data_IF_092314076726
#
_entry.id   IF_092314076726
#
_cell.length_a   1.000
_cell.length_b   1.000
_cell.length_c   1.000
_cell.angle_alpha   90.00
_cell.angle_beta   90.00
_cell.angle_gamma   90.00
#
_symmetry.space_group_name_H-M   'P 1'
#
loop_
_entity.id
_entity.type
_entity.pdbx_description
1 polymer ?
#
# COMPACT_ATOMS: atom_id res chain seq x y z
N UNK A 1 -3.74 2.28 2.48
CA UNK A 1 -2.18 1.64 2.18
C UNK A 1 -2.85 0.37 2.04
N UNK A 2 -3.73 -0.56 2.75
CA UNK A 2 -3.89 -2.00 2.50
C UNK A 2 -4.41 -1.94 0.76
N UNK A 3 -4.76 -1.43 -0.39
CA UNK A 3 -4.92 -1.55 -1.14
C UNK A 3 -3.23 -1.95 -2.18
N UNK A 4 -2.34 -1.39 -1.47
CA UNK A 4 -0.85 -1.77 -2.19
C UNK A 4 -1.00 -3.15 -2.19
N UNK A 5 -1.14 -4.11 -1.61
CA UNK A 5 -1.49 -5.48 -1.54
C UNK A 5 -2.60 -5.89 -2.68
N UNK A 6 -3.31 -5.76 -2.93
CA UNK A 6 -4.16 -5.19 -4.25
C UNK A 6 -3.17 -5.76 -5.60
N UNK A 7 -2.75 -4.37 -5.91
CA UNK A 7 -1.93 -3.95 -7.09
C UNK A 7 -0.76 -4.62 -7.34
N UNK A 8 -0.46 -5.23 -5.65
CA UNK A 8 0.71 -6.32 -5.90
C UNK A 8 0.45 -7.17 -6.30
N UNK A 9 -0.34 -7.43 -6.05
CA UNK A 9 -1.46 -9.02 -6.61
C UNK A 9 -1.53 -8.67 -8.26
N UNK A 10 -1.59 -7.73 -8.32
CA UNK A 10 -2.05 -7.70 -9.87
C UNK A 10 -0.40 -8.08 -10.74
N UNK A 11 0.59 -7.45 -10.16
CA UNK A 11 1.83 -7.70 -10.24
C UNK A 11 2.51 -9.04 -11.02
N UNK A 12 1.90 -9.58 -9.64
CA UNK A 12 2.04 -11.15 -9.87
C UNK A 12 1.39 -11.92 -10.99
N UNK A 13 0.01 -11.53 -11.35
CA UNK A 13 -0.94 -12.02 -12.28
C UNK A 13 -0.13 -11.66 -13.25
N UNK A 14 -0.08 -10.75 -13.46
CA UNK A 14 0.74 -10.05 -14.71
C UNK A 14 2.30 -10.87 -15.28
N UNK A 15 3.27 -11.44 -14.21
CA UNK A 15 3.96 -12.50 -14.45
C UNK A 15 3.44 -13.52 -14.78
N UNK A 16 1.98 -14.05 -14.17
CA UNK A 16 1.93 -15.55 -14.52
C UNK A 16 1.38 -15.33 -15.93
N UNK A 17 1.17 -14.35 -16.64
CA UNK A 17 0.15 -13.96 -18.05
C UNK A 17 1.26 -13.82 -18.80
N UNK A 18 2.75 -13.41 -18.21
CA UNK A 18 3.91 -13.20 -19.29
C UNK A 18 4.11 -11.96 -20.00
N UNK A 19 2.59 -11.15 -19.78
CA UNK A 19 3.17 -9.45 -19.30
C UNK A 19 4.16 -8.78 -19.32
N UNK A 20 4.05 -9.32 -17.80
CA UNK A 20 5.71 -9.09 -17.27
C UNK A 20 6.74 -10.06 -16.66
N UNK A 21 8.04 -9.91 -17.01
CA UNK A 21 9.15 -11.05 -17.25
C UNK A 21 9.11 -11.56 -15.63
N UNK A 22 9.68 -10.96 -15.06
CA UNK A 22 9.64 -11.38 -13.70
C UNK A 22 9.87 -10.10 -12.36
N UNK A 23 10.04 -10.08 -11.24
CA UNK A 23 10.18 -9.13 -10.05
C UNK A 23 11.51 -8.93 -10.72
N UNK A 24 12.13 -9.75 -10.55
CA UNK A 24 13.67 -8.23 -11.21
C UNK A 24 14.01 -7.94 -12.77
N UNK A 25 13.07 -7.83 -13.17
CA UNK A 25 12.88 -6.73 -14.23
C UNK A 25 13.39 -5.42 -13.95
N UNK A 26 13.89 -4.80 -14.64
CA UNK A 26 14.17 -3.51 -14.42
C UNK A 26 12.86 -2.54 -14.77
N UNK A 27 12.93 -1.51 -13.91
CA UNK A 27 11.60 -0.56 -14.30
C UNK A 27 11.68 -0.06 -15.23
N UNK A 28 12.97 0.54 -15.73
CA UNK A 28 12.99 1.01 -17.12
C UNK A 28 13.21 0.20 -18.36
N UNK A 29 12.97 -0.88 -18.15
CA UNK A 29 11.92 -1.88 -19.52
C UNK A 29 10.57 -1.50 -19.94
N UNK A 30 10.37 -1.03 -18.34
CA UNK A 30 8.75 -0.88 -19.21
C UNK A 30 8.77 0.87 -19.00
N UNK A 31 9.45 1.62 -18.42
CA UNK A 31 9.51 2.97 -18.34
C UNK A 31 10.47 3.82 -18.73
N UNK A 32 10.26 4.52 -19.48
CA UNK A 32 11.49 4.83 -20.27
C UNK A 32 12.30 6.34 -19.70
N UNK A 33 11.46 6.93 -18.62
CA UNK A 33 11.88 7.86 -18.37
C UNK A 33 12.63 7.76 -16.92
N UNK A 34 13.10 5.99 -16.35
CA UNK A 34 13.86 5.96 -15.89
C UNK A 34 15.49 5.30 -16.25
N UNK A 35 15.45 6.47 -17.17
CA UNK A 35 16.85 5.80 -17.94
C UNK A 35 18.29 6.98 -17.41
N UNK A 36 18.16 7.19 -15.99
CA UNK A 36 19.14 8.25 -15.02
C UNK A 36 19.31 7.23 -13.90
N UNK A 37 19.50 7.67 -12.78
CA UNK A 37 20.51 6.97 -11.49
C UNK A 37 19.06 5.87 -11.01
N UNK A 38 17.97 6.20 -11.69
CA UNK A 38 16.43 5.13 -11.22
C UNK A 38 16.67 3.75 -12.33
N UNK A 39 17.73 3.72 -13.17
CA UNK A 39 17.57 2.40 -14.45
C UNK A 39 17.87 1.04 -14.17
N UNK A 40 18.36 0.92 -12.35
CA UNK A 40 18.67 -0.21 -11.91
C UNK A 40 17.20 -0.47 -11.07
N UNK A 41 16.48 0.01 -10.47
CA UNK A 41 15.52 -0.09 -9.90
C UNK A 41 14.58 -1.32 -10.75
N UNK A 42 14.38 -2.37 -9.48
CA UNK A 42 13.28 -3.46 -10.02
C UNK A 42 12.41 -3.51 -9.42
N UNK A 43 11.25 -4.13 -10.17
CA UNK A 43 9.56 -4.22 -10.32
C UNK A 43 9.95 -4.77 -8.43
N UNK A 44 10.55 -5.36 -7.95
CA UNK A 44 10.91 -6.05 -6.58
C UNK A 44 11.36 -4.79 -5.64
N UNK A 45 12.09 -3.98 -5.71
CA UNK A 45 12.81 -3.28 -4.98
C UNK A 45 11.23 -1.98 -5.29
N UNK A 46 10.66 -1.98 -5.89
CA UNK A 46 9.35 -1.15 -5.74
C UNK A 46 8.15 -1.42 -4.59
N UNK A 47 7.82 -2.67 -4.88
CA UNK A 47 7.39 -3.95 -3.82
C UNK A 47 7.72 -3.89 -2.45
N UNK A 48 9.16 -4.12 -2.14
CA UNK A 48 9.73 -4.20 -1.02
C UNK A 48 10.39 -2.92 -0.36
N UNK A 49 9.71 -1.80 -0.93
CA UNK A 49 10.11 -0.93 -1.05
C UNK A 49 11.43 -0.40 -0.11
N UNK A 50 12.59 -0.95 -1.05
CA UNK A 50 14.16 -0.98 -1.28
C UNK A 50 14.54 -0.08 -2.34
N UNK A 51 13.79 0.93 -3.68
CA UNK A 51 14.15 1.36 -4.41
C UNK A 51 15.22 2.55 -4.44
N UNK A 52 14.85 2.89 -3.19
CA UNK A 52 16.01 4.08 -3.15
C UNK A 52 15.70 5.23 -3.40
N UNK A 53 14.43 5.41 -3.70
CA UNK A 53 13.72 6.96 -3.99
C UNK A 53 13.45 7.88 -2.94
N UNK A 54 13.87 9.02 -3.39
CA UNK A 54 13.79 9.72 -2.28
C UNK A 54 12.62 10.21 -1.73
N UNK A 55 12.48 9.55 -0.49
CA UNK A 55 11.33 9.85 0.39
C UNK A 55 11.54 10.91 1.85
N UNK A 56 11.61 11.94 1.57
CA UNK A 56 11.70 12.84 3.26
C UNK A 56 10.35 12.17 3.76
N UNK A 57 10.67 12.56 5.09
CA UNK A 57 9.79 11.90 5.87
C UNK A 57 8.56 12.58 6.25
N UNK A 58 8.83 14.21 6.11
CA UNK A 58 8.07 14.93 6.54
C UNK A 58 6.94 15.21 5.28
N UNK A 59 7.42 14.40 3.96
CA UNK A 59 6.61 14.71 2.67
C UNK A 59 5.72 13.74 2.88
N UNK A 60 5.76 12.83 3.30
CA UNK A 60 5.05 11.66 3.44
C UNK A 60 4.06 11.84 2.70
N UNK A 61 2.90 12.68 2.90
CA UNK A 61 1.38 13.15 2.29
C UNK A 61 1.67 14.10 0.68
N UNK A 62 3.31 14.27 0.86
CA UNK A 62 3.24 15.21 -0.14
C UNK A 62 2.30 15.29 -1.99
N UNK A 63 2.77 13.72 -2.20
CA UNK A 63 2.04 12.88 -3.42
C UNK A 63 0.48 13.12 -3.65
N UNK A 64 -0.23 13.00 -2.23
CA UNK A 64 -1.71 12.87 -2.17
C UNK A 64 -2.00 13.98 -2.11
N UNK A 65 -1.76 15.61 -2.21
CA UNK A 65 -1.91 16.85 -2.04
C UNK A 65 -1.67 17.49 -3.64
N UNK A 66 -0.79 16.31 -4.82
CA UNK A 66 -0.39 16.90 -6.00
C UNK A 66 -2.04 16.51 -6.82
N UNK A 67 -1.94 17.53 -7.82
CA UNK A 67 -3.81 16.99 -8.56
C UNK A 67 -3.08 15.89 -9.43
N UNK A 68 -1.42 15.80 -9.92
CA UNK A 68 -1.17 14.51 -10.34
C UNK A 68 -0.54 13.61 -9.78
N UNK A 69 -1.02 12.75 -9.40
CA UNK A 69 0.21 12.00 -8.67
C UNK A 69 1.15 11.02 -9.24
N UNK A 70 0.76 10.46 -10.41
CA UNK A 70 1.56 9.84 -10.75
C UNK A 70 2.73 10.87 -11.99
N UNK A 71 2.15 12.25 -12.27
CA UNK A 71 3.17 12.98 -12.98
C UNK A 71 4.55 13.37 -11.54
N UNK A 72 3.93 13.44 -10.40
CA UNK A 72 4.68 14.02 -9.24
C UNK A 72 5.93 12.72 -9.15
N UNK A 73 5.09 11.06 -9.09
CA UNK A 73 5.73 10.42 -8.78
C UNK A 73 6.94 9.87 -9.76
N UNK A 74 6.52 10.22 -11.14
CA UNK A 74 7.60 10.12 -12.18
C UNK A 74 8.68 11.50 -11.79
N UNK A 75 9.14 12.19 -11.60
CA UNK A 75 10.00 13.26 -11.40
C UNK A 75 10.91 13.08 -9.53
N UNK A 76 10.44 12.06 -8.65
CA UNK A 76 10.96 11.34 -8.00
C UNK A 76 11.92 11.21 -8.04
N UNK A 77 13.56 11.33 -7.68
CA UNK A 77 14.76 11.05 -7.91
C UNK A 77 15.03 9.84 -6.77
N UNK A 78 16.06 9.04 -7.08
CA UNK A 78 16.73 8.05 -6.25
C UNK A 78 17.78 8.82 -5.95
N UNK A 79 18.30 8.41 -4.40
CA UNK A 79 18.99 8.91 -3.51
C UNK A 79 20.17 7.90 -3.02
N UNK A 80 19.70 6.95 -3.45
CA UNK A 80 19.95 5.53 -2.48
C UNK A 80 20.14 4.54 -3.30
N UNK A 81 21.07 3.33 -3.35
CA UNK A 81 21.41 2.56 -3.98
C UNK A 81 19.92 1.51 -4.07
N UNK A 82 19.24 0.61 -5.07
CA UNK A 82 18.39 0.13 -4.81
C UNK A 82 18.90 -1.26 -4.34
N UNK A 83 17.60 -1.63 -3.40
CA UNK A 83 17.78 -3.23 -2.58
C UNK A 83 18.94 -2.62 -1.92
N UNK A 84 19.17 -1.47 -1.76
CA UNK A 84 20.29 -1.73 0.25
C UNK A 84 19.60 -1.15 1.52
N UNK A 85 18.36 -0.29 1.22
CA UNK A 85 17.63 0.16 2.31
C UNK A 85 16.32 -0.42 2.21
N UNK A 86 15.58 -0.49 3.47
CA UNK A 86 13.97 -0.45 3.47
C UNK A 86 13.40 0.82 3.65
N UNK A 87 12.82 1.74 3.00
CA UNK A 87 12.22 3.05 3.00
C UNK A 87 10.63 2.66 2.72
N UNK A 88 9.34 2.99 3.30
CA UNK A 88 8.55 2.84 3.23
C UNK A 88 8.28 3.78 2.46
N UNK A 89 7.78 3.86 0.85
CA UNK A 89 7.15 4.91 0.38
C UNK A 89 6.06 4.64 -0.99
N UNK A 90 5.38 5.85 -0.52
CA UNK A 90 3.99 5.49 -1.56
C UNK A 90 4.36 5.68 -3.00
N UNK A 91 5.62 6.34 -3.56
CA UNK A 91 5.97 5.90 -4.84
C UNK A 91 5.61 5.08 -5.47
N UNK A 92 7.08 4.38 -4.92
CA UNK A 92 6.92 3.24 -5.57
C UNK A 92 5.51 2.24 -6.00
N UNK A 93 4.54 2.42 -4.86
CA UNK A 93 3.68 1.69 -5.23
C UNK A 93 2.63 2.40 -6.88
N UNK A 94 3.36 3.71 -6.46
CA UNK A 94 1.72 4.59 -7.45
C UNK A 94 2.81 4.54 -9.03
N UNK A 95 4.01 3.90 -8.90
CA UNK A 95 4.99 3.77 -10.39
C UNK A 95 4.15 2.62 -10.65
N UNK A 96 3.47 1.49 -10.21
CA UNK A 96 3.34 0.12 -10.12
C UNK A 96 2.21 0.70 -11.28
N UNK A 97 1.57 1.28 -11.05
CA UNK A 97 0.17 1.53 -11.86
C UNK A 97 0.50 1.76 -13.48
N UNK A 98 1.63 2.81 -13.66
CA UNK A 98 2.39 2.80 -15.05
C UNK A 98 3.13 1.75 -15.35
N UNK A 99 3.59 0.90 -15.18
CA UNK A 99 4.49 0.10 -15.53
C UNK A 99 3.31 -1.13 -15.40
N UNK A 100 2.02 -1.55 -14.81
CA UNK A 100 0.86 -2.22 -15.51
C UNK A 100 0.09 -1.69 -16.54
N UNK A 101 0.10 -0.61 -16.98
CA UNK A 101 -0.29 0.18 -18.12
C UNK A 101 0.83 0.10 -19.47
N UNK A 102 1.91 -0.08 -19.07
CA UNK A 102 2.69 -0.35 -20.52
C UNK A 102 2.97 -1.83 -20.75
N UNK A 103 2.69 -2.56 -19.74
CA UNK A 103 2.68 -3.86 -20.02
C UNK A 103 1.88 -4.90 -20.22
N UNK A 104 0.58 -3.96 -20.19
CA UNK A 104 -0.64 -4.77 -20.76
C UNK A 104 -1.53 -4.11 -21.43
N UNK A 105 -1.04 -2.98 -21.24
CA UNK A 105 -2.07 -2.00 -22.47
C UNK A 105 -3.47 -1.57 -21.56
N UNK A 106 -3.26 -1.82 -20.56
CA UNK A 106 -4.51 -1.25 -19.40
C UNK A 106 -4.47 -0.98 -18.20
N UNK A 107 -5.34 0.40 -17.89
CA UNK A 107 -4.70 0.61 -16.72
C UNK A 107 -5.12 0.01 -15.45
N UNK A 108 -4.26 0.57 -14.70
CA UNK A 108 -4.46 -0.77 -13.36
C UNK A 108 -6.01 -0.91 -12.35
N UNK A 109 -6.47 0.21 -12.32
CA UNK A 109 -8.28 0.44 -11.99
C UNK A 109 -8.92 -0.76 -12.67
N UNK A 110 -8.79 -0.79 -13.88
CA UNK A 110 -9.40 -1.74 -15.24
C UNK A 110 -8.69 -3.15 -14.90
N UNK A 111 -7.57 -3.35 -14.53
CA UNK A 111 -6.90 -4.76 -14.66
C UNK A 111 -7.75 -5.28 -13.13
N UNK A 112 -7.65 -4.30 -11.70
CA UNK A 112 -7.81 -4.74 -10.83
C UNK A 112 -9.51 -4.98 -10.92
N UNK A 113 -10.45 -4.40 -11.38
CA UNK A 113 -11.98 -5.20 -11.37
C UNK A 113 -11.72 -6.73 -12.13
N UNK A 114 -10.97 -6.53 -13.37
CA UNK A 114 -11.35 -7.94 -14.13
C UNK A 114 -10.55 -8.61 -13.78
N UNK A 115 -9.67 -8.70 -12.88
CA UNK A 115 -8.37 -9.80 -12.48
C UNK A 115 -8.60 -10.32 -10.96
N UNK A 116 -9.34 -9.39 -10.40
CA UNK A 116 -9.46 -9.27 -9.05
C UNK A 116 -11.10 -9.39 -8.32
N UNK A 117 -11.58 -8.03 -8.39
CA UNK A 117 -12.60 -7.70 -7.78
C UNK A 117 -13.69 -9.07 -8.52
N UNK A 118 -13.92 -8.97 -9.81
CA UNK A 118 -14.95 -9.64 -10.26
C UNK A 118 -14.83 -10.95 -10.35
N UNK A 119 -13.33 -11.73 -10.53
CA UNK A 119 -13.08 -12.97 -9.95
C UNK A 119 -13.87 -13.75 -8.29
N UNK A 120 -13.43 -12.79 -7.54
CA UNK A 120 -13.77 -12.38 -5.99
C UNK A 120 -15.00 -12.28 -5.43
N UNK A 121 -16.24 -12.05 -6.52
CA UNK A 121 -17.62 -11.32 -6.70
C UNK A 121 -17.39 -10.01 -5.28
N UNK A 122 -16.47 -9.28 -5.64
CA UNK A 122 -16.29 -7.80 -5.04
C UNK A 122 -17.02 -7.32 -5.86
N UNK A 123 -18.26 -6.78 -5.81
CA UNK A 123 -19.63 -6.04 -6.58
C UNK A 123 -19.65 -4.52 -6.02
N UNK A 124 -19.56 -3.94 -4.57
CA UNK A 124 -19.48 -3.39 -3.92
C UNK A 124 -18.33 -2.17 -3.05
N UNK A 125 -17.45 -1.87 -4.39
CA UNK A 125 -15.97 -1.16 -3.98
C UNK A 125 -16.24 0.49 -4.96
N UNK A 126 -15.43 0.90 -4.71
CA UNK A 126 -15.04 2.65 -4.87
C UNK A 126 -12.82 2.33 -4.89
N UNK A 127 -12.66 3.06 -6.45
CA UNK A 127 -11.52 3.05 -6.59
C UNK A 127 -11.54 4.98 -6.73
N UNK A 128 -10.56 4.87 -5.31
CA UNK A 128 -10.14 6.23 -5.54
C UNK A 128 -9.09 6.70 -6.90
N UNK A 129 -9.39 7.92 -7.47
CA UNK A 129 -7.96 8.84 -8.05
C UNK A 129 -8.15 10.24 -7.98
N UNK A 130 -7.05 10.40 -8.73
CA UNK A 130 -6.09 11.79 -8.55
C UNK A 130 -7.15 12.67 -9.56
N UNK A 131 -7.23 13.82 -9.84
CA UNK A 131 -7.41 14.94 -10.38
C UNK A 131 -7.43 15.01 -12.57
N UNK A 132 -6.32 13.84 -12.44
CA UNK A 132 -6.06 13.14 -14.03
C UNK A 132 -6.97 12.21 -13.76
N UNK A 133 -7.57 11.39 -13.37
CA UNK A 133 -8.28 10.00 -13.39
C UNK A 133 -6.82 9.26 -13.42
N UNK A 134 -5.68 9.11 -12.78
CA UNK A 134 -4.96 8.19 -12.30
C UNK A 134 -5.16 7.63 -11.03
N UNK A 135 -5.89 6.19 -11.12
CA UNK A 135 -6.17 5.42 -9.96
C UNK A 135 -4.77 5.89 -9.09
N UNK A 136 -5.37 5.55 -7.42
CA UNK A 136 -4.29 5.34 -6.39
C UNK A 136 -4.01 4.29 -6.49
N UNK A 137 -2.52 3.58 -6.88
CA UNK A 137 -2.16 2.52 -6.48
C UNK A 137 -1.62 2.53 -5.13
N UNK A 138 -1.18 3.30 -4.37
CA UNK A 138 -0.76 2.97 -3.02
C UNK A 138 -1.56 2.95 -2.26
N UNK A 139 -2.79 3.56 -2.71
CA UNK A 139 -3.84 3.68 -1.40
C UNK A 139 -5.47 3.12 -1.84
N UNK A 140 -6.21 3.58 -0.97
CA UNK A 140 -7.57 3.98 -1.42
C UNK A 140 -8.80 3.01 -2.44
N UNK A 141 -8.63 2.10 -1.43
CA UNK A 141 -9.99 1.19 -1.83
C UNK A 141 -10.94 0.64 -1.18
N UNK A 142 -12.24 1.39 -1.55
CA UNK A 142 -13.22 1.25 -0.35
C UNK A 142 -13.70 0.21 -0.89
N UNK A 143 -14.34 -0.66 0.59
CA UNK A 143 -15.02 -1.48 0.42
C UNK A 143 -15.30 -2.12 1.71
N UNK A 144 -16.01 -2.95 1.74
CA UNK A 144 -16.46 -3.68 3.07
C UNK A 144 -15.33 -4.80 3.81
N UNK A 145 -15.34 -4.55 4.95
CA UNK A 145 -14.74 -5.54 5.75
C UNK A 145 -14.39 -7.14 5.30
N UNK A 146 -15.60 -7.73 4.86
CA UNK A 146 -15.96 -9.02 4.66
C UNK A 146 -15.12 -9.21 2.67
N UNK A 147 -15.32 -8.31 2.11
CA UNK A 147 -14.76 -8.19 0.94
C UNK A 147 -13.26 -7.77 1.20
N UNK A 148 -13.13 -6.89 2.03
CA UNK A 148 -11.12 -6.89 2.34
C UNK A 148 -10.56 -8.18 2.68
N UNK A 149 -11.61 -9.13 3.47
CA UNK A 149 -10.81 -10.36 3.48
C UNK A 149 -11.06 -11.17 2.58
N UNK A 150 -11.43 -11.12 1.41
CA UNK A 150 -10.93 -12.15 0.70
C UNK A 150 -10.19 -12.11 -0.22
N UNK A 151 -9.02 -10.95 -0.18
CA UNK A 151 -7.52 -11.24 -0.96
C UNK A 151 -7.22 -11.74 0.20
N UNK A 152 -6.98 -11.46 1.61
CA UNK A 152 -6.40 -12.48 2.37
C UNK A 152 -6.53 -13.91 2.44
N UNK A 153 -7.89 -14.46 1.98
CA UNK A 153 -8.16 -15.66 2.06
C UNK A 153 -7.61 -16.17 0.63
N UNK A 154 -7.54 -15.34 -0.40
CA UNK A 154 -7.22 -15.58 -1.82
C UNK A 154 -5.29 -16.01 -1.50
N UNK A 155 -5.02 -15.45 -0.79
CA UNK A 155 -3.42 -15.25 -0.19
C UNK A 155 -3.50 -16.58 0.67
N UNK A 156 -3.93 -17.03 1.83
CA UNK A 156 -3.98 -17.80 2.60
C UNK A 156 -4.15 -19.39 1.62
N UNK A 157 -4.70 -19.24 0.38
CA UNK A 157 -5.04 -20.62 -0.26
C UNK A 157 -3.80 -20.23 -1.57
N UNK A 158 -2.71 -20.11 -1.36
CA UNK A 158 -2.29 -20.13 -2.47
C UNK A 158 -2.39 -19.44 -3.80
N UNK A 159 -3.31 -18.41 -3.94
CA UNK A 159 -3.70 -18.04 -4.99
C UNK A 159 -5.03 -18.52 -5.58
N UNK A 160 -5.40 -19.91 -4.86
CA UNK A 160 -6.81 -20.41 -5.45
C UNK A 160 -7.84 -19.61 -5.18
N UNK A 161 -8.91 -19.30 -5.57
CA UNK A 161 -10.34 -18.89 -5.58
C UNK A 161 -11.39 -19.99 -5.93
N UNK A 162 -12.10 -20.65 -5.21
CA UNK A 162 -12.85 -21.64 -5.66
C UNK A 162 -12.75 -23.01 -6.40
N UNK A 163 -11.72 -23.30 -6.92
CA UNK A 163 -10.95 -24.33 -7.62
C UNK A 163 -10.37 -23.50 -9.45
N UNK A 164 -10.30 -21.87 -9.17
CA UNK A 164 -10.04 -21.04 -10.06
C UNK A 164 -7.93 -20.82 -9.21
N UNK A 165 -7.34 -20.86 -10.22
CA UNK A 165 -5.66 -19.85 -9.74
C UNK A 165 -5.58 -18.70 -10.58
N UNK A 166 -5.89 -17.84 -9.35
CA UNK A 166 -6.10 -16.44 -9.66
C UNK A 166 -4.72 -15.68 -10.05
N UNK A 167 -3.67 -16.06 -8.78
CA UNK A 167 -2.44 -16.13 -8.36
C UNK A 167 -1.83 -17.14 -8.54
N UNK A 168 -0.19 -17.22 -9.36
CA UNK A 168 0.23 -18.85 -8.81
C UNK A 168 0.83 -18.52 -7.42
N UNK A 169 0.78 -19.84 -7.12
CA UNK A 169 1.19 -20.12 -5.83
C UNK A 169 2.66 -19.80 -5.59
N UNK A 170 3.56 -19.99 -6.39
CA UNK A 170 4.85 -19.46 -6.65
C UNK A 170 5.12 -17.75 -5.84
N UNK A 171 4.30 -17.02 -6.72
CA UNK A 171 4.35 -15.55 -6.65
C UNK A 171 3.64 -15.14 -4.84
N UNK A 172 2.81 -16.34 -4.41
CA UNK A 172 1.97 -16.36 -2.92
C UNK A 172 3.05 -16.46 -2.22
N UNK A 173 3.59 -17.73 -2.77
CA UNK A 173 4.94 -17.99 -1.63
C UNK A 173 6.08 -17.32 -1.53
N UNK A 174 6.75 -16.36 -2.82
CA UNK A 174 7.26 -15.39 -2.83
C UNK A 174 6.86 -13.81 -2.02
N UNK A 175 5.89 -13.85 -2.13
CA UNK A 175 5.36 -12.30 -1.52
C UNK A 175 5.60 -12.79 0.26
N UNK A 176 5.40 -14.22 0.91
CA UNK A 176 5.06 -13.98 2.41
C UNK A 176 6.61 -14.63 2.61
N UNK A 177 7.72 -14.47 1.26
CA UNK A 177 9.37 -14.37 2.06
C UNK A 177 9.64 -13.56 3.60
N UNK A 178 10.48 -13.93 4.13
CA UNK A 178 10.45 -12.97 4.91
C UNK A 178 12.08 -11.97 4.87
N UNK A 179 11.67 -10.93 4.01
CA UNK A 179 13.07 -10.02 3.40
C UNK A 179 13.57 -8.85 3.83
N UNK A 180 13.01 -8.22 4.05
CA UNK A 180 13.56 -6.79 5.32
C UNK A 180 12.64 -6.79 6.64
N UNK A 181 13.52 -6.88 7.47
CA UNK A 181 13.24 -6.66 8.74
C UNK A 181 12.81 -4.75 8.88
N UNK A 182 12.04 -4.30 9.18
CA UNK A 182 11.72 -3.10 9.59
C UNK A 182 11.74 -2.12 11.11
N UNK A 183 11.56 -1.05 11.00
CA UNK A 183 11.88 -0.46 12.77
C UNK A 183 10.38 -1.10 12.68
N UNK A 184 9.82 -1.59 14.34
CA UNK A 184 8.92 -1.78 15.32
C UNK A 184 9.21 -1.02 16.12
N UNK A 185 8.40 0.49 16.09
CA UNK A 185 8.19 1.02 17.41
C UNK A 185 7.17 1.12 18.44
N UNK A 186 6.18 -0.31 18.26
CA UNK A 186 5.58 -0.74 18.61
C UNK A 186 5.11 -1.69 19.73
N UNK A 187 6.05 -2.74 19.02
CA UNK A 187 6.19 -3.59 20.02
C UNK A 187 7.56 -4.34 20.38
N UNK A 188 7.53 -5.42 20.89
CA UNK A 188 9.23 -5.52 21.37
C UNK A 188 9.34 -7.21 20.12
N UNK A 189 8.51 -7.44 19.17
CA UNK A 189 8.02 -8.07 18.41
C UNK A 189 8.80 -7.67 16.74
N UNK A 190 9.17 -8.48 16.20
CA UNK A 190 10.22 -7.83 15.03
C UNK A 190 9.17 -7.95 13.64
N UNK A 191 9.02 -6.85 13.27
CA UNK A 191 8.08 -6.61 11.96
C UNK A 191 9.22 -6.13 10.38
N UNK A 192 8.11 -7.60 9.70
CA UNK A 192 9.42 -7.50 8.12
C UNK A 192 8.12 -7.05 7.38
N UNK A 193 8.42 -6.87 6.09
CA UNK A 193 8.26 -6.35 4.99
C UNK A 193 8.52 -7.12 3.67
N UNK A 194 7.72 -7.69 2.66
CA UNK A 194 8.01 -8.21 1.61
C UNK A 194 6.86 -8.03 0.77
N UNK A 195 6.97 -7.64 -0.67
CA UNK A 195 6.04 -7.55 -1.84
C UNK A 195 4.60 -6.96 -1.38
N UNK A 196 4.96 -5.76 -0.67
CA UNK A 196 3.70 -4.85 -0.12
C UNK A 196 2.86 -5.46 0.62
N UNK A 197 3.59 -6.33 1.50
CA UNK A 197 2.91 -7.12 2.91
C UNK A 197 3.88 -6.65 3.52
N UNK A 198 2.69 -6.98 5.28
CA UNK A 198 3.83 -6.88 6.46
C UNK A 198 3.42 -8.14 7.01
N UNK A 199 4.87 -8.08 7.87
CA UNK A 199 4.67 -9.25 8.50
C UNK A 199 4.82 -8.87 10.16
N UNK A 200 3.97 -8.77 10.81
CA UNK A 200 3.36 -7.89 12.13
C UNK A 200 3.59 -8.92 13.17
N UNK A 201 4.01 -10.18 12.86
CA UNK A 201 4.65 -11.20 13.78
C UNK A 201 5.79 -12.10 13.09
N UNK A 202 6.42 -12.46 13.71
CA UNK A 202 7.60 -13.86 13.37
C UNK A 202 8.30 -14.52 14.38
N UNK A 203 7.90 -15.36 14.74
CA UNK A 203 9.07 -16.01 15.53
C UNK A 203 8.43 -17.82 15.51
N UNK A 204 8.78 -18.76 16.00
CA UNK A 204 8.85 -19.97 16.30
C UNK A 204 7.16 -19.97 16.33
N UNK A 205 6.51 -19.85 16.52
CA UNK A 205 5.50 -20.09 16.92
C UNK A 205 4.34 -19.84 15.87
N UNK A 206 4.43 -18.25 15.41
CA UNK A 206 3.60 -17.93 14.59
C UNK A 206 4.25 -16.87 13.26
N UNK A 207 3.34 -17.00 12.15
CA UNK A 207 3.92 -15.99 11.03
C UNK A 207 2.63 -15.55 10.62
N UNK A 208 2.09 -13.73 11.32
CA UNK A 208 1.10 -13.06 10.82
C UNK A 208 1.27 -12.29 9.80
N UNK A 209 0.96 -12.53 8.79
CA UNK A 209 1.37 -11.31 7.68
C UNK A 209 -0.12 -10.39 7.69
N UNK A 210 0.27 -9.33 6.68
CA UNK A 210 -1.04 -8.67 6.88
C UNK A 210 -1.08 -7.15 5.84
N UNK A 211 -1.77 -6.75 5.36
CA UNK A 211 -2.17 -5.99 4.55
C UNK A 211 -2.59 -4.79 6.10
N UNK A 212 -1.36 -3.59 5.80
CA UNK A 212 -2.00 -2.07 6.76
C UNK A 212 -2.09 -1.25 6.09
N UNK A 213 -2.87 -0.27 6.57
CA UNK A 213 -3.65 0.92 6.29
C UNK A 213 -3.91 2.10 7.13
N UNK A 214 -3.59 3.01 7.04
CA UNK A 214 -4.02 4.01 7.68
C UNK A 214 -5.34 3.86 8.71
N UNK A 215 -5.41 4.06 9.61
CA UNK A 215 -6.34 4.60 10.13
C UNK A 215 -6.76 3.09 11.00
N UNK A 216 -5.72 1.96 11.26
CA UNK A 216 -6.59 0.78 11.70
C UNK A 216 -7.15 -0.09 10.41
N UNK A 217 -6.78 -0.12 9.21
CA UNK A 217 -7.47 -0.75 8.64
C UNK A 217 -6.13 -2.20 8.11
N UNK A 218 -6.79 -3.05 8.56
CA UNK A 218 -6.01 -4.74 8.43
C UNK A 218 -6.65 -5.31 8.12
N UNK A 219 -6.26 -6.44 7.05
CA UNK A 219 -6.20 -7.91 7.26
C UNK A 219 -4.94 -9.26 7.15
N UNK A 220 -5.12 -9.16 8.54
CA UNK A 220 -4.14 -10.74 8.91
C UNK A 220 -4.66 -11.98 8.32
N UNK A 221 -3.33 -12.56 7.89
CA UNK A 221 -3.39 -13.85 7.23
C UNK A 221 -2.63 -14.59 8.36
N UNK A 222 -3.41 -15.55 8.85
CA UNK A 222 -2.48 -16.55 9.48
C UNK A 222 -2.30 -18.20 8.63
N UNK A 223 -1.72 -17.89 7.81
CA UNK A 223 -1.81 -19.25 7.33
C UNK A 223 -1.83 -20.92 7.25
N UNK A 224 -0.95 -21.09 8.33
CA UNK A 224 -0.61 -22.68 8.88
C UNK A 224 -1.92 -22.60 10.10
N UNK A 225 -2.63 -21.95 10.42
CA UNK A 225 -3.87 -22.10 11.07
C UNK A 225 -5.37 -21.92 9.88
N UNK A 226 -5.10 -21.32 9.00
CA UNK A 226 -6.65 -20.75 8.31
C UNK A 226 -7.15 -19.96 8.76
N UNK A 227 -6.62 -18.84 9.36
CA UNK A 227 -7.11 -17.34 10.30
C UNK A 227 -7.31 -16.13 9.60
N UNK A 228 -8.46 -15.77 9.48
CA UNK A 228 -7.73 -14.63 8.49
C UNK A 228 -9.00 -13.63 8.94
N UNK A 229 -8.30 -12.22 9.67
CA UNK A 229 -8.95 -11.57 10.62
C UNK A 229 -9.39 -9.93 10.02
N UNK A 230 -10.09 -9.54 9.29
CA UNK A 230 -10.24 -8.23 9.00
C UNK A 230 -10.85 -7.08 9.83
N UNK A 231 -9.75 -6.02 10.29
CA UNK A 231 -10.33 -4.74 10.70
C UNK A 231 -10.48 -3.66 9.71
N UNK A 232 -11.80 -2.72 9.98
CA UNK A 232 -11.96 -1.52 8.80
C UNK A 232 -12.49 -0.94 10.33
N UNK A 233 -11.84 0.24 10.03
CA UNK A 233 -12.15 1.36 10.96
C UNK A 233 -13.14 2.21 10.19
N UNK A 234 -14.02 3.11 10.40
CA UNK A 234 -14.56 4.13 10.18
C UNK A 234 -13.86 5.49 11.04
N UNK A 235 -13.60 6.21 10.64
CA UNK A 235 -12.81 7.25 11.12
C UNK A 235 -13.40 8.79 11.09
N UNK A 236 -13.72 9.59 12.49
CA UNK A 236 -14.22 11.13 12.55
C UNK A 236 -12.52 12.16 12.42
N UNK A 237 -12.61 12.84 11.67
CA UNK A 237 -12.09 13.68 10.87
C UNK A 237 -11.98 15.16 11.71
N UNK A 238 -12.76 15.25 12.51
CA UNK A 238 -13.03 16.00 14.40
C UNK A 238 -11.91 15.79 15.18
N UNK A 239 -11.98 14.45 15.59
CA UNK A 239 -11.07 13.74 16.05
C UNK A 239 -10.22 14.19 15.90
N UNK A 240 -9.41 14.47 15.09
CA UNK A 240 -7.78 14.39 14.56
C UNK A 240 -7.15 15.94 14.86
N UNK A 241 -7.67 16.89 15.12
CA UNK A 241 -6.80 17.76 15.33
C UNK A 241 -5.59 17.93 16.04
N UNK A 242 -5.85 17.73 17.44
CA UNK A 242 -5.29 17.75 18.85
C UNK A 242 -4.33 17.19 18.69
N UNK A 243 -3.80 16.03 18.33
CA UNK A 243 -2.59 15.16 18.18
C UNK A 243 -1.93 15.13 17.37
N UNK A 244 -1.92 15.43 16.11
CA UNK A 244 -0.77 15.63 15.68
C UNK A 244 0.73 15.73 15.35
N UNK A 245 1.64 15.41 15.61
CA UNK A 245 3.05 15.74 16.54
C UNK A 245 3.52 16.79 15.47
N UNK A 246 2.65 17.13 14.21
CA UNK A 246 3.28 18.33 13.28
C UNK A 246 2.44 19.71 13.22
N UNK A 247 1.19 19.31 13.85
CA UNK A 247 0.18 20.44 13.67
C UNK A 247 0.09 21.39 12.76
N UNK A 248 -0.02 22.78 12.92
CA UNK A 248 -0.10 24.37 12.06
C UNK A 248 1.58 24.32 11.63
N UNK A 249 2.78 23.63 12.29
CA UNK A 249 4.16 24.32 12.17
C UNK A 249 4.50 23.09 10.73
N UNK A 250 4.12 21.97 10.01
CA UNK A 250 4.06 21.63 8.94
C UNK A 250 3.82 22.83 8.08
N UNK A 251 3.19 23.53 8.42
CA UNK A 251 2.83 24.59 6.76
C UNK A 251 4.08 25.60 6.94
N UNK A 252 4.82 25.43 7.77
CA UNK A 252 5.76 26.54 7.91
C UNK A 252 7.66 26.03 6.97
N UNK A 253 7.17 24.98 6.74
CA UNK A 253 8.39 24.17 6.08
C UNK A 253 8.26 24.35 4.48
N UNK A 254 9.49 24.55 3.73
CA UNK A 254 9.04 24.60 2.07
C UNK A 254 7.57 23.70 1.65
N UNK A 255 8.15 22.30 1.91
CA UNK A 255 6.89 21.20 1.57
C UNK A 255 5.97 21.48 2.00
N UNK A 256 5.53 22.00 3.24
CA UNK A 256 4.16 22.74 3.43
C UNK A 256 3.62 23.73 3.17
N UNK A 257 4.41 24.56 2.82
CA UNK A 257 4.05 25.74 2.28
C UNK A 257 3.72 25.01 0.32
N UNK A 258 4.42 24.41 -0.38
CA UNK A 258 4.04 24.01 -1.14
C UNK A 258 2.77 22.82 -1.24
N UNK A 259 2.39 22.35 -0.17
CA UNK A 259 1.24 21.33 0.05
C UNK A 259 -0.21 22.37 0.45
N UNK A 260 -0.03 23.31 0.80
CA UNK A 260 -1.16 24.45 0.97
C UNK A 260 -1.31 25.15 -0.20
N UNK A 261 -0.33 25.58 -1.42
CA UNK A 261 -0.68 25.93 -2.61
C UNK A 261 -1.42 24.57 -3.12
N UNK A 262 -0.85 23.80 -3.29
CA UNK A 262 -1.40 22.45 -3.97
C UNK A 262 -3.23 22.49 -3.28
N UNK A 263 -3.14 22.23 -2.55
CA UNK A 263 -4.86 22.22 -1.77
C UNK A 263 -5.40 23.65 -2.01
N UNK A 264 -4.67 24.57 -1.91
CA UNK A 264 -5.80 26.11 -2.66
C UNK A 264 -6.11 25.99 -4.10
N UNK A 265 -5.03 25.28 -5.08
CA UNK A 265 -5.45 24.90 -6.34
C UNK A 265 -6.21 23.88 -6.64
N UNK A 266 -5.92 23.28 -5.99
CA UNK A 266 -7.37 21.91 -5.80
C UNK A 266 -8.57 22.17 -5.52
N UNK A 267 -9.01 23.41 -4.45
CA UNK A 267 -10.26 24.20 -3.86
C UNK A 267 -10.54 24.80 -5.04
N UNK A 268 -9.97 25.42 -5.47
CA UNK A 268 -10.05 26.40 -6.30
C UNK A 268 -10.63 25.63 -8.11
N UNK A 269 -10.31 24.69 -8.14
CA UNK A 269 -10.19 24.28 -9.35
C UNK A 269 -11.57 22.95 -9.29
N UNK A 270 -11.92 22.50 -8.23
CA UNK A 270 -12.94 21.42 -7.70
C UNK A 270 -13.98 21.91 -6.76
N UNK A 271 -13.69 22.88 -6.34
CA UNK A 271 -14.93 23.92 -4.89
C UNK A 271 -14.28 23.17 -3.45
N UNK A 272 -14.08 21.25 -3.62
CA UNK A 272 -13.80 20.75 -2.69
C UNK A 272 -12.45 20.28 -2.79
N UNK A 273 -11.76 19.71 -1.36
CA UNK A 273 -10.67 18.37 -1.19
C UNK A 273 -11.79 17.59 -0.50
N UNK A 274 -11.78 16.29 -1.48
CA UNK A 274 -12.45 15.17 -0.63
C UNK A 274 -11.52 13.99 -0.75
N UNK A 275 -12.41 13.18 0.17
CA UNK A 275 -11.45 11.67 0.16
C UNK A 275 -12.96 11.11 0.41
N UNK A 276 -13.19 10.19 -1.09
CA UNK A 276 -14.36 9.97 -1.04
C UNK A 276 -15.85 10.38 -0.83
N UNK A 277 -16.38 10.70 -0.05
CA UNK A 277 -17.53 11.62 0.13
C UNK A 277 -16.95 12.31 1.39
N UNK A 278 -16.15 12.55 2.00
CA UNK A 278 -15.59 13.56 3.60
C UNK A 278 -14.90 14.60 2.74
N UNK A 279 -14.84 15.67 3.05
CA UNK A 279 -13.85 16.51 2.81
C UNK A 279 -12.19 15.93 3.59
N UNK A 280 -11.38 15.94 3.14
CA UNK A 280 -10.19 15.91 3.43
C UNK A 280 -9.29 17.33 3.86
N UNK A 281 -9.08 17.32 5.48
CA UNK A 281 -8.19 18.13 5.93
C UNK A 281 -6.64 17.45 5.58
N UNK A 282 -5.71 18.81 5.14
CA UNK A 282 -4.37 18.30 5.41
C UNK A 282 -3.46 18.06 6.59
N UNK A 283 -4.80 17.95 7.46
CA UNK A 283 -4.61 17.17 9.19
C UNK A 283 -4.92 15.57 9.55
N UNK A 284 -5.06 15.07 8.63
CA UNK A 284 -6.14 13.58 8.72
C UNK A 284 -5.30 12.91 9.62
N UNK A 285 -5.61 12.45 10.23
CA UNK A 285 -5.20 12.23 11.92
C UNK A 285 -4.18 10.51 11.66
N UNK A 286 -3.32 10.48 12.06
CA UNK A 286 -2.72 9.06 12.30
C UNK A 286 -3.66 8.17 13.64
N UNK A 287 -3.92 7.21 13.21
CA UNK A 287 -4.75 6.89 14.83
C UNK A 287 -3.44 6.15 15.11
N UNK A 288 -2.91 5.59 14.28
CA UNK A 288 -1.91 4.72 14.16
C UNK A 288 -0.35 5.42 15.07
N UNK A 289 -0.41 6.59 14.73
CA UNK A 289 0.74 7.42 16.03
C UNK A 289 0.23 7.55 17.42
N UNK A 290 -0.82 6.54 18.29
CA UNK A 290 -1.36 6.66 19.54
C UNK A 290 -0.74 6.12 20.18
N UNK A 291 -0.25 5.99 21.40
CA UNK A 291 0.20 4.65 22.00
C UNK A 291 -0.65 3.15 22.75
N UNK A 292 -2.20 4.23 22.31
CA UNK A 292 -3.18 3.28 23.01
C UNK A 292 -3.53 2.45 21.77
N UNK A 293 -3.33 2.96 20.13
CA UNK A 293 -3.49 2.46 19.69
C UNK A 293 -2.15 1.47 19.38
N UNK A 294 -1.47 1.08 19.44
CA UNK A 294 -0.16 0.01 19.23
C UNK A 294 -0.05 -0.56 20.77
N UNK A 295 -0.48 -0.29 21.80
CA UNK A 295 -1.18 -1.21 22.89
C UNK A 295 -1.94 -2.23 22.56
N UNK A 296 -3.44 -1.70 21.83
CA UNK A 296 -4.01 -2.34 21.18
C UNK A 296 -4.06 -3.09 20.27
N UNK A 297 -3.20 -2.80 19.74
CA UNK A 297 -2.63 -3.71 18.17
C UNK A 297 -2.22 -5.01 18.81
N UNK A 298 -0.66 -4.59 19.64
CA UNK A 298 -0.13 -5.72 19.87
C UNK A 298 -1.50 -6.64 20.51
N UNK A 299 -2.04 -6.37 21.35
CA UNK A 299 -2.87 -7.05 22.20
C UNK A 299 -3.72 -7.76 20.97
N UNK A 300 -4.31 -7.49 20.19
CA UNK A 300 -4.93 -7.67 18.92
C UNK A 300 -4.24 -8.92 18.31
N UNK A 301 -3.27 -9.30 17.80
CA UNK A 301 -2.14 -9.72 17.35
C UNK A 301 -1.62 -10.81 18.06
N UNK A 302 -1.84 -10.92 19.68
CA UNK A 302 -2.11 -11.80 20.36
C UNK A 302 -3.13 -12.91 20.66
N UNK A 303 -4.10 -12.04 20.26
CA UNK A 303 -5.52 -12.47 20.06
C UNK A 303 -5.44 -13.78 19.11
N UNK A 304 -5.34 -12.96 17.62
CA UNK A 304 -5.04 -13.97 16.52
C UNK A 304 -4.43 -15.09 16.70
N UNK A 305 -3.08 -14.83 17.10
CA UNK A 305 -2.40 -16.12 17.85
C UNK A 305 -3.00 -17.17 18.24
N UNK A 306 -3.47 -16.50 19.36
CA UNK A 306 -4.53 -17.59 20.49
C UNK A 306 -5.52 -18.06 19.68
N UNK A 307 -6.42 -17.47 18.68
CA UNK A 307 -7.41 -18.30 18.55
C UNK A 307 -6.94 -19.69 17.19
N UNK A 308 -5.50 -19.50 16.61
CA UNK A 308 -5.05 -20.32 16.13
C UNK A 308 -4.37 -21.75 16.73
N UNK A 309 -4.62 -21.55 18.23
CA UNK A 309 -3.84 -22.51 19.16
C UNK A 309 -5.07 -23.34 19.75
N UNK A 310 -6.41 -23.07 19.56
CA UNK A 310 -7.66 -23.41 20.06
C UNK A 310 -8.55 -24.89 18.73
#
# INVERSE_FOLDING_TARGET
>A
STAKSFYAALIGISIDRGEIGSLDDKVSKYLNYYDDERSNITIRDLLDMSSGLEFPSHEHERMFFQMDHLEYAKKVKADIEPGTKFEYNNVNSMILGDILLVATGEKADVLLEKRILQPLNIVDYKLWKDEQGNVMTYCCVDMSARDYSKIGLLFSRNGNWEGNQIISSDYVNETFQVVWETPNRWSEHKRYYSLHWWVSRYDEDSKIFNTSGKFGQFTFVDRENDVIVTRITKYNQNDYGSTQKWGPMKYFTWAGIDNAINVGRTLLKTGTIKEGDDVITPYTFNEGASTVFYQKYQDFIDAISNISKT
#
